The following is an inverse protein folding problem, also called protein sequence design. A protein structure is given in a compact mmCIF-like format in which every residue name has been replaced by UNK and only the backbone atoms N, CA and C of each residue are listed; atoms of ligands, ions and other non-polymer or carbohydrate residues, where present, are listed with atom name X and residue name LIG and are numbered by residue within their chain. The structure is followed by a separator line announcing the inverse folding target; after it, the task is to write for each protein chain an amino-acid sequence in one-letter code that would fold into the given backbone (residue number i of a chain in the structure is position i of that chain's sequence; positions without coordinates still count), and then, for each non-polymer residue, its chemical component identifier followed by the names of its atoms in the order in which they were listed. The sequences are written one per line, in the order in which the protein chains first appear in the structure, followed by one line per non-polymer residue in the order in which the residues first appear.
data_IF_156224873314
#
_entry.id   IF_156224873314
#
_cell.length_a   1.000
_cell.length_b   1.000
_cell.length_c   1.000
_cell.angle_alpha   90.00
_cell.angle_beta   90.00
_cell.angle_gamma   90.00
#
_symmetry.space_group_name_H-M   'P 1'
#
loop_
_entity.id
_entity.type
_entity.pdbx_description
1 polymer ?
#
# COMPACT_ATOMS: atom_id res chain seq x y z
N UNK A 1 -0.39 -17.03 -13.40
CA UNK A 1 0.00 -16.97 -11.69
C UNK A 1 -0.18 -15.80 -11.61
N UNK A 2 -0.17 -14.58 -10.79
CA UNK A 2 0.41 -13.24 -10.63
C UNK A 2 1.01 -13.06 -9.26
N UNK A 3 2.12 -12.03 -9.52
CA UNK A 3 3.28 -11.89 -8.26
C UNK A 3 2.36 -11.38 -7.32
N UNK A 4 1.37 -10.42 -7.21
CA UNK A 4 0.83 -9.69 -5.81
C UNK A 4 -0.37 -9.88 -6.24
N UNK A 5 -1.35 -10.63 -5.22
CA UNK A 5 -2.72 -10.50 -5.11
C UNK A 5 -3.48 -9.91 -3.55
N UNK A 6 -4.72 -9.49 -3.56
CA UNK A 6 -5.36 -9.01 -2.56
C UNK A 6 -6.23 -9.83 -2.23
N UNK A 7 -6.51 -10.23 -1.12
CA UNK A 7 -7.63 -11.42 -0.23
C UNK A 7 -8.49 -9.72 0.14
N UNK A 8 -9.37 -9.55 0.08
CA UNK A 8 -10.58 -8.66 0.65
C UNK A 8 -11.36 -9.48 1.22
N UNK A 9 -11.87 -10.62 1.03
CA UNK A 9 -12.99 -11.73 1.52
C UNK A 9 -12.65 -12.39 3.07
N UNK A 10 -13.57 -11.87 4.28
CA UNK A 10 -12.75 -12.74 5.06
C UNK A 10 -12.76 -14.05 5.52
N UNK A 11 -13.47 -14.51 5.14
CA UNK A 11 -12.86 -16.03 4.84
C UNK A 11 -11.80 -16.76 4.41
N UNK A 12 -11.59 -16.16 3.39
CA UNK A 12 -10.35 -16.06 2.57
C UNK A 12 -9.28 -15.96 3.21
N UNK A 13 -9.41 -14.71 4.22
CA UNK A 13 -8.06 -14.06 4.87
C UNK A 13 -8.11 -15.37 5.60
N UNK A 14 -8.97 -15.97 6.59
CA UNK A 14 -8.75 -16.46 7.38
C UNK A 14 -8.89 -18.19 7.11
N UNK A 15 -9.00 -18.39 6.03
CA UNK A 15 -8.38 -19.83 5.44
C UNK A 15 -7.15 -19.45 5.05
N UNK A 16 -6.55 -18.35 4.37
CA UNK A 16 -4.62 -17.83 4.37
C UNK A 16 -4.21 -18.28 5.70
N UNK A 17 -4.57 -17.38 6.74
CA UNK A 17 -3.87 -17.11 7.58
C UNK A 17 -3.38 -18.74 8.37
N UNK A 18 -3.80 -19.69 8.44
CA UNK A 18 -3.58 -21.14 8.98
C UNK A 18 -1.90 -21.76 8.28
N UNK A 19 -1.12 -21.56 9.55
CA UNK A 19 0.24 -21.78 9.04
C UNK A 19 0.39 -22.84 8.19
N UNK A 20 -0.45 -23.96 8.15
CA UNK A 20 0.06 -25.47 7.40
C UNK A 20 -0.98 -24.93 5.16
N UNK A 21 -1.60 -23.78 5.78
CA UNK A 21 -2.28 -23.58 4.45
C UNK A 21 -1.59 -22.05 3.76
N UNK A 22 -0.97 -21.71 4.54
CA UNK A 22 0.66 -20.03 3.96
C UNK A 22 1.63 -21.17 3.41
N UNK A 23 2.30 -22.10 3.88
CA UNK A 23 3.43 -23.19 4.13
C UNK A 23 2.91 -23.91 2.46
N UNK A 24 1.47 -24.21 2.34
CA UNK A 24 1.65 -25.12 1.14
C UNK A 24 1.42 -24.16 0.04
N UNK A 25 1.02 -22.71 0.21
CA UNK A 25 1.14 -21.74 -0.97
C UNK A 25 2.22 -21.56 -1.20
N UNK A 26 3.01 -21.22 -0.29
CA UNK A 26 4.49 -20.86 -0.79
C UNK A 26 5.03 -22.16 -1.37
N UNK A 27 4.78 -23.59 -1.07
CA UNK A 27 5.46 -24.42 -1.77
C UNK A 27 4.49 -24.53 -3.11
N UNK A 28 3.18 -24.19 -3.38
CA UNK A 28 3.15 -24.29 -5.18
C UNK A 28 3.07 -22.63 -5.40
N UNK A 29 3.63 -21.73 -5.17
CA UNK A 29 3.92 -20.58 -5.69
C UNK A 29 5.24 -20.81 -6.92
N UNK A 30 6.19 -21.88 -6.25
CA UNK A 30 7.38 -22.07 -6.82
C UNK A 30 7.14 -22.93 -7.64
N UNK A 31 5.96 -23.94 -7.79
CA UNK A 31 5.59 -24.48 -9.30
C UNK A 31 4.37 -25.59 -8.94
N UNK A 32 3.80 -26.34 -9.48
CA UNK A 32 2.86 -27.02 -9.68
C UNK A 32 3.27 -28.24 -8.53
N UNK A 33 2.15 -28.68 -7.50
CA UNK A 33 2.88 -29.83 -7.24
C UNK A 33 1.06 -30.75 -7.13
N UNK A 34 1.51 -32.08 -6.52
CA UNK A 34 0.14 -32.87 -6.03
C UNK A 34 0.40 -33.02 -4.82
N UNK A 35 -0.80 -33.28 -4.35
CA UNK A 35 -1.23 -33.75 -2.76
C UNK A 35 -0.43 -34.75 -2.25
N UNK A 36 0.57 -35.41 -2.98
CA UNK A 36 1.69 -36.33 -2.52
C UNK A 36 2.94 -35.63 -2.34
N UNK A 37 2.83 -35.12 -3.41
CA UNK A 37 4.47 -34.33 -3.42
C UNK A 37 4.35 -32.93 -2.21
N UNK A 38 3.66 -32.79 -1.89
CA UNK A 38 3.40 -31.66 -0.87
C UNK A 38 3.33 -32.35 0.53
N UNK A 39 2.70 -32.95 0.31
CA UNK A 39 2.80 -34.11 2.16
C UNK A 39 4.12 -34.32 2.41
N UNK A 40 5.19 -34.48 1.64
CA UNK A 40 6.44 -35.05 2.17
C UNK A 40 7.18 -33.24 2.71
N UNK A 41 6.88 -32.43 1.71
CA UNK A 41 7.40 -31.36 2.10
C UNK A 41 6.98 -30.64 3.33
N UNK A 42 5.68 -30.82 3.70
CA UNK A 42 4.94 -30.08 4.81
C UNK A 42 4.83 -31.12 5.78
N UNK A 43 5.44 -32.47 6.29
CA UNK A 43 5.22 -33.25 7.00
C UNK A 43 4.29 -33.81 7.40
N UNK A 44 3.24 -33.68 6.49
CA UNK A 44 1.39 -33.84 6.53
C UNK A 44 1.59 -35.13 6.00
N UNK A 45 0.35 -35.94 6.42
CA UNK A 45 -0.46 -37.57 5.37
C UNK A 45 -1.15 -36.59 4.48
N UNK A 46 -0.94 -37.10 3.00
CA UNK A 46 -1.73 -36.77 2.09
C UNK A 46 -3.20 -36.36 2.27
N UNK A 47 -4.06 -37.25 3.43
CA UNK A 47 -5.31 -37.19 3.52
C UNK A 47 -5.50 -35.68 4.37
N UNK A 48 -4.66 -35.21 5.19
CA UNK A 48 -4.67 -33.55 5.30
C UNK A 48 -4.22 -33.10 4.53
N UNK A 49 -2.99 -32.86 3.49
CA UNK A 49 -3.00 -32.04 2.75
C UNK A 49 -4.42 -31.80 1.83
N UNK A 50 -5.12 -32.71 1.29
CA UNK A 50 -6.04 -32.46 0.39
C UNK A 50 -7.19 -31.76 0.72
N UNK A 51 -6.89 -31.97 2.04
CA UNK A 51 -8.15 -31.08 2.97
C UNK A 51 -8.06 -30.05 3.20
N UNK A 52 -6.62 -29.24 3.27
CA UNK A 52 -6.16 -28.21 2.95
C UNK A 52 -6.20 -27.19 1.25
N UNK A 53 -5.53 -28.36 0.75
CA UNK A 53 -5.74 -27.78 -1.10
C UNK A 53 -7.26 -27.65 -0.91
N UNK A 54 -8.62 -28.49 -1.03
CA UNK A 54 -9.84 -28.34 -0.80
C UNK A 54 -10.33 -26.65 -0.64
N UNK A 55 -9.79 -26.55 0.98
CA UNK A 55 -9.97 -25.05 1.57
C UNK A 55 -9.23 -23.89 0.92
N UNK A 56 -8.14 -23.90 -0.03
CA UNK A 56 -7.57 -22.85 -0.57
C UNK A 56 -8.24 -22.67 -1.96
N UNK A 57 -8.75 -23.91 -2.64
CA UNK A 57 -9.15 -24.06 -3.81
C UNK A 57 -10.47 -23.59 -4.10
N UNK A 58 -11.34 -23.73 -2.49
CA UNK A 58 -12.79 -23.36 -2.89
C UNK A 58 -12.77 -21.67 -2.46
N UNK A 59 -11.76 -21.12 -1.92
CA UNK A 59 -11.20 -19.42 -1.89
C UNK A 59 -10.74 -18.87 -2.90
N UNK A 60 -10.14 -20.04 -4.11
CA UNK A 60 -9.59 -19.26 -5.06
C UNK A 60 -8.26 -19.10 -5.04
N UNK A 61 -7.26 -19.75 -3.82
CA UNK A 61 -6.18 -19.46 -3.63
C UNK A 61 -5.20 -20.18 -4.47
N UNK A 62 -5.75 -21.16 -4.67
CA UNK A 62 -4.86 -22.09 -5.58
C UNK A 62 -6.24 -23.27 -6.48
N UNK A 63 -5.83 -23.24 -7.87
CA UNK A 63 -5.95 -23.99 -9.06
C UNK A 63 -5.59 -24.83 -9.90
N UNK A 64 -6.32 -25.59 -10.09
CA UNK A 64 -5.70 -26.77 -10.88
C UNK A 64 -4.84 -26.22 -12.36
N UNK A 65 -3.44 -26.96 -12.12
CA UNK A 65 -2.69 -26.91 -13.16
C UNK A 65 -2.40 -27.70 -13.87
N UNK A 66 -2.91 -29.07 -14.40
CA UNK A 66 -2.93 -30.03 -14.72
C UNK A 66 -3.31 -31.35 -14.08
N UNK A 67 -3.06 -32.27 -14.96
CA UNK A 67 -2.92 -33.55 -14.24
C UNK A 67 -2.21 -34.32 -14.88
N UNK A 68 -1.41 -35.73 -13.83
CA UNK A 68 -0.38 -36.50 -13.75
C UNK A 68 -0.58 -37.50 -13.83
N UNK A 69 -0.24 -38.55 -14.26
CA UNK A 69 0.04 -39.80 -14.65
C UNK A 69 0.65 -40.80 -13.66
N UNK A 70 0.54 -41.33 -12.40
CA UNK A 70 2.05 -42.18 -12.31
C UNK A 70 1.43 -43.19 -11.78
N UNK A 71 2.20 -44.19 -12.12
CA UNK A 71 0.87 -45.54 -12.47
C UNK A 71 0.16 -45.49 -12.69
N UNK A 72 -1.06 -46.55 -12.08
CA UNK A 72 -2.77 -46.32 -12.50
C UNK A 72 -3.14 -45.35 -11.66
N UNK A 73 -2.58 -44.10 -11.31
CA UNK A 73 -2.90 -43.12 -10.43
C UNK A 73 -3.22 -42.00 -11.40
N UNK A 74 -3.99 -40.88 -11.22
CA UNK A 74 -4.35 -39.68 -11.65
C UNK A 74 -3.95 -38.70 -10.90
N UNK A 75 -2.52 -38.11 -10.80
CA UNK A 75 -2.72 -37.13 -9.46
C UNK A 75 -3.31 -35.61 -10.16
N UNK A 76 -3.90 -35.15 -9.25
CA UNK A 76 -4.10 -33.07 -9.70
C UNK A 76 -2.95 -32.55 -9.69
N UNK A 77 -2.39 -31.92 -10.19
CA UNK A 77 -1.30 -30.88 -10.20
C UNK A 77 -2.11 -29.26 -9.63
N UNK A 78 -2.19 -28.73 -8.70
CA UNK A 78 -2.73 -27.41 -8.12
C UNK A 78 -1.32 -26.28 -7.90
N UNK A 79 -1.82 -25.26 -8.42
CA UNK A 79 -0.87 -24.37 -8.11
C UNK A 79 -1.28 -22.83 -7.04
N UNK A 80 -0.29 -22.04 -6.65
CA UNK A 80 -0.94 -20.74 -6.34
C UNK A 80 -1.38 -19.80 -7.47
N UNK A 81 -2.29 -19.48 -7.23
CA UNK A 81 -3.06 -18.21 -7.66
C UNK A 81 -2.17 -17.14 -7.87
N UNK A 82 -1.67 -16.59 -7.20
CA UNK A 82 -0.39 -15.42 -7.00
C UNK A 82 0.89 -16.29 -6.21
N UNK A 83 2.07 -15.43 -6.31
CA UNK A 83 2.96 -15.98 -5.76
C UNK A 83 3.43 -15.49 -4.45
N UNK A 84 2.40 -13.82 -4.16
CA UNK A 84 1.98 -13.27 -2.88
C UNK A 84 0.63 -13.09 -3.08
N UNK A 85 0.53 -12.99 -1.12
CA UNK A 85 -0.95 -12.25 -0.95
C UNK A 85 -0.49 -11.53 0.19
N UNK A 86 -1.71 -10.39 -0.21
CA UNK A 86 -1.74 -9.08 0.95
C UNK A 86 -3.11 -9.41 1.47
N UNK A 87 -3.25 -9.09 3.11
CA UNK A 87 -4.63 -9.20 3.28
C UNK A 87 -4.84 -7.37 2.65
N UNK A 88 -6.34 -7.64 2.35
CA UNK A 88 -7.23 -6.04 2.44
C UNK A 88 -7.55 -5.68 4.24
N UNK A 89 -7.70 -4.39 4.56
CA UNK A 89 -8.44 -4.03 5.24
C UNK A 89 -9.65 -4.42 5.67
N UNK A 90 -10.47 -4.52 4.17
CA UNK A 90 -11.82 -5.07 4.18
C UNK A 90 -12.16 -6.30 5.00
N UNK A 91 -10.60 -7.09 4.46
CA UNK A 91 -11.33 -9.05 5.46
C UNK A 91 -11.90 -8.29 7.21
N UNK A 92 -11.52 -7.26 7.37
CA UNK A 92 -11.91 -6.73 9.00
C UNK A 92 -12.46 -5.28 8.75
N UNK A 93 -13.49 -5.01 8.07
CA UNK A 93 -14.24 -4.12 7.90
C UNK A 93 -14.86 -3.43 8.96
N UNK A 94 -15.24 -4.06 9.79
CA UNK A 94 -15.87 -3.10 10.90
C UNK A 94 -15.09 -2.72 11.96
N UNK A 95 -13.89 -2.62 11.85
CA UNK A 95 -12.71 -2.09 12.39
C UNK A 95 -11.46 -1.62 11.95
N UNK A 96 -11.76 -1.25 10.78
CA UNK A 96 -10.50 -1.11 9.72
C UNK A 96 -10.15 0.35 9.59
N UNK A 97 -9.08 0.71 9.97
CA UNK A 97 -8.49 2.02 10.50
C UNK A 97 -9.19 2.80 9.51
N UNK A 98 -9.57 4.03 9.77
CA UNK A 98 -10.33 5.50 9.34
C UNK A 98 -9.36 6.38 9.42
N UNK A 99 -8.88 6.86 8.36
CA UNK A 99 -7.52 8.06 8.55
C UNK A 99 -8.66 9.32 8.48
N UNK A 100 -10.25 9.93 8.25
CA UNK A 100 -10.35 10.75 8.31
C UNK A 100 -11.19 11.01 9.79
N UNK A 101 -10.92 9.73 10.40
CA UNK A 101 -11.80 10.02 11.65
C UNK A 101 -10.08 11.02 12.68
N UNK A 102 -9.15 10.99 12.21
CA UNK A 102 -8.30 11.89 13.02
C UNK A 102 -7.22 12.06 12.44
N UNK A 103 -7.22 13.23 11.67
CA UNK A 103 -5.47 14.04 10.81
C UNK A 103 -4.59 14.92 11.56
N UNK A 104 -3.84 13.52 11.65
CA UNK A 104 -2.31 14.10 12.60
C UNK A 104 -0.88 13.77 11.18
N UNK A 105 -0.62 14.73 10.25
CA UNK A 105 0.37 14.61 9.70
C UNK A 105 1.86 14.29 10.68
N UNK A 106 2.12 14.15 11.62
CA UNK A 106 3.21 14.14 12.24
C UNK A 106 2.64 12.54 13.04
N UNK A 107 2.03 11.73 13.01
CA UNK A 107 0.97 10.94 13.85
C UNK A 107 1.61 9.18 12.76
N UNK A 108 2.59 8.61 13.40
CA UNK A 108 2.69 7.33 12.84
C UNK A 108 1.55 6.14 13.05
N UNK A 109 0.41 6.55 13.72
CA UNK A 109 -0.89 5.75 13.54
C UNK A 109 -1.17 6.44 12.62
N UNK A 110 -1.63 7.75 12.38
CA UNK A 110 -2.59 8.40 10.93
C UNK A 110 -1.81 7.44 9.50
N UNK A 111 -0.62 7.94 9.92
CA UNK A 111 0.32 7.29 8.88
C UNK A 111 -0.04 5.36 8.45
N UNK A 112 -0.02 4.96 9.51
CA UNK A 112 -0.79 3.76 9.22
C UNK A 112 -2.18 3.79 8.69
N UNK A 113 -2.75 4.30 9.01
CA UNK A 113 -4.22 4.31 8.21
C UNK A 113 -4.84 4.93 6.92
N UNK A 114 -3.31 5.65 6.38
CA UNK A 114 -3.42 6.29 5.05
C UNK A 114 -2.97 5.32 4.48
N UNK A 115 -1.70 4.14 5.38
CA UNK A 115 -1.19 3.02 4.27
C UNK A 115 -1.89 1.85 4.15
N UNK A 116 -2.95 1.54 5.44
CA UNK A 116 -4.53 0.94 5.08
C UNK A 116 -5.39 1.01 3.79
N UNK A 117 -5.40 2.38 4.18
CA UNK A 117 -6.56 3.26 2.98
C UNK A 117 -5.84 2.63 1.16
N UNK A 118 -4.32 2.89 1.34
CA UNK A 118 -4.07 2.68 0.47
C UNK A 118 -4.09 1.34 -0.13
N UNK A 119 -3.57 0.26 0.76
CA UNK A 119 -3.81 -1.36 0.57
C UNK A 119 -5.03 -1.66 -0.02
N UNK A 120 -6.07 -1.03 0.69
CA UNK A 120 -7.79 -1.34 0.37
C UNK A 120 -7.91 -0.84 -0.85
N UNK A 121 -7.47 0.21 -1.37
CA UNK A 121 -7.81 1.35 -2.40
C UNK A 121 -7.33 0.78 -3.68
N UNK A 122 -6.05 -0.05 -3.45
CA UNK A 122 -5.64 -0.14 -4.77
C UNK A 122 -5.76 -1.73 -5.32
N UNK A 123 -5.75 -2.42 -3.58
CA UNK A 123 -6.46 -4.07 -3.83
C UNK A 123 -7.57 -3.91 -4.69
N UNK A 124 -8.77 -3.10 -4.41
CA UNK A 124 -10.13 -3.11 -5.24
C UNK A 124 -9.62 -2.46 -6.35
N UNK A 125 -9.26 -1.54 -6.66
CA UNK A 125 -8.84 -0.87 -8.21
C UNK A 125 -8.16 -2.62 -8.75
N UNK A 126 -6.97 -2.77 -8.46
CA UNK A 126 -6.44 -4.18 -9.45
C UNK A 126 -7.77 -5.40 -9.55
N UNK A 127 -8.85 -5.36 -8.53
CA UNK A 127 -9.40 -6.49 -8.59
C UNK A 127 -10.48 -6.00 -9.55
N UNK A 128 -11.09 -5.07 -9.94
CA UNK A 128 -11.42 -4.12 -10.66
C UNK A 128 -11.41 -4.53 -12.09
N UNK A 129 -9.71 -3.90 -12.17
CA UNK A 129 -9.22 -3.51 -13.32
C UNK A 129 -9.27 -4.78 -13.91
N UNK A 130 -8.65 -6.05 -13.26
CA UNK A 130 -8.98 -7.53 -13.78
C UNK A 130 -9.83 -7.99 -14.36
N UNK A 131 -11.32 -7.75 -13.39
CA UNK A 131 -12.12 -8.19 -13.96
C UNK A 131 -12.88 -7.25 -15.81
N UNK A 132 -12.63 -6.04 -15.23
CA UNK A 132 -13.14 -5.04 -16.63
C UNK A 132 -11.98 -5.46 -17.87
N UNK A 133 -10.75 -6.12 -17.45
CA UNK A 133 -9.76 -6.38 -18.32
C UNK A 133 -8.85 -4.86 -18.93
N UNK A 134 -9.09 -4.38 -18.22
CA UNK A 134 -8.41 -2.53 -18.34
C UNK A 134 -6.89 -2.38 -17.21
N UNK A 135 -6.40 -1.46 -18.20
CA UNK A 135 -5.22 -1.30 -17.32
C UNK A 135 -5.89 -0.56 -16.06
N UNK A 136 -4.72 0.03 -15.05
CA UNK A 136 -4.89 0.39 -14.12
C UNK A 136 -3.78 1.69 -14.32
N UNK A 137 -3.71 3.07 -14.53
CA UNK A 137 -3.35 3.90 -14.30
C UNK A 137 -3.01 4.09 -12.99
N UNK A 138 -1.24 3.29 -12.38
CA UNK A 138 -0.64 3.69 -11.16
C UNK A 138 0.30 4.76 -11.36
N UNK A 139 0.75 5.23 -10.28
CA UNK A 139 2.00 5.54 -10.16
C UNK A 139 2.99 5.23 -8.66
N UNK A 140 4.07 5.23 -8.24
CA UNK A 140 4.65 5.02 -7.19
C UNK A 140 6.36 5.75 -7.82
N UNK A 141 6.29 6.22 -6.55
CA UNK A 141 8.05 6.72 -6.02
C UNK A 141 8.33 5.95 -4.82
N UNK A 142 9.69 5.59 -4.97
CA UNK A 142 10.32 4.54 -4.01
C UNK A 142 11.82 5.61 -3.60
N UNK A 143 12.55 5.72 -2.89
CA UNK A 143 13.58 6.55 -2.50
C UNK A 143 13.57 6.59 -1.15
N UNK A 144 15.04 6.73 -0.09
CA UNK A 144 15.77 6.83 0.62
C UNK A 144 16.66 7.90 0.54
N UNK A 145 16.20 8.44 2.12
CA UNK A 145 16.93 9.79 1.93
C UNK A 145 17.54 10.08 3.48
N UNK A 146 18.98 10.58 3.53
CA UNK A 146 19.31 10.47 5.42
C UNK A 146 19.56 11.68 5.58
N UNK A 147 18.91 12.52 6.47
CA UNK A 147 18.73 13.76 6.87
C UNK A 147 20.10 14.23 7.24
N UNK A 148 20.63 15.23 7.39
CA UNK A 148 21.78 15.71 8.61
C UNK A 148 21.33 16.37 9.69
N UNK A 149 20.26 16.56 9.56
CA UNK A 149 19.53 16.64 11.00
C UNK A 149 18.16 16.60 11.08
N UNK A 150 17.52 16.61 12.47
CA UNK A 150 15.80 16.87 12.13
C UNK A 150 15.74 18.72 11.64
N UNK A 151 16.24 19.42 11.96
CA UNK A 151 16.04 20.68 10.72
C UNK A 151 15.95 20.51 9.64
N UNK A 152 16.48 20.10 8.70
CA UNK A 152 16.53 20.01 7.64
C UNK A 152 15.83 18.53 7.49
N UNK A 153 14.89 17.71 8.42
CA UNK A 153 14.33 16.86 8.05
C UNK A 153 12.84 17.83 7.63
N UNK A 154 12.85 18.61 8.89
CA UNK A 154 11.30 19.89 9.07
C UNK A 154 11.13 20.61 7.66
N UNK A 155 12.68 21.14 7.37
CA UNK A 155 12.41 21.72 6.16
C UNK A 155 12.35 21.11 5.19
N UNK A 156 12.43 19.57 4.59
CA UNK A 156 12.56 18.85 3.58
C UNK A 156 10.92 18.89 3.35
N UNK A 157 10.35 18.47 4.66
CA UNK A 157 8.78 17.54 4.46
C UNK A 157 7.62 19.26 4.47
N UNK A 158 8.24 20.63 4.51
CA UNK A 158 7.51 21.99 4.55
C UNK A 158 7.97 22.09 2.86
N UNK A 159 9.14 21.93 1.96
CA UNK A 159 9.13 22.02 0.79
C UNK A 159 8.35 20.72 -0.14
N UNK A 160 8.69 19.95 0.47
CA UNK A 160 7.84 18.59 -0.46
C UNK A 160 6.06 18.97 -0.33
N UNK A 161 5.72 19.37 0.90
CA UNK A 161 4.06 19.98 0.95
C UNK A 161 4.02 20.75 0.01
N UNK A 162 4.82 21.54 -0.14
CA UNK A 162 4.43 22.85 -1.02
C UNK A 162 4.80 22.94 -2.39
N UNK A 163 5.69 21.91 -2.81
CA UNK A 163 6.15 21.24 -4.09
C UNK A 163 4.66 20.62 -4.86
N UNK A 164 3.94 19.70 -3.58
CA UNK A 164 3.20 18.55 -4.15
C UNK A 164 1.62 19.87 -4.09
N UNK A 165 1.79 20.83 -3.33
CA UNK A 165 0.69 21.28 -3.40
C UNK A 165 0.44 22.33 -4.22
N UNK A 166 1.46 22.83 -4.88
CA UNK A 166 1.19 23.73 -5.91
C UNK A 166 1.06 23.16 -7.24
N UNK A 167 2.01 21.13 -7.61
CA UNK A 167 1.32 20.38 -9.00
C UNK A 167 -0.26 20.34 -8.06
N UNK A 168 -0.84 20.25 -7.06
CA UNK A 168 -2.17 19.48 -6.85
C UNK A 168 -3.08 20.56 -7.32
N UNK A 169 -3.13 22.07 -6.84
CA UNK A 169 -3.25 23.25 -7.32
C UNK A 169 -3.22 23.87 -9.06
N UNK A 170 -1.93 23.48 -9.90
CA UNK A 170 -1.77 23.44 -11.35
C UNK A 170 -2.68 22.85 -12.20
N UNK A 171 -2.83 21.32 -11.18
CA UNK A 171 -3.77 20.31 -12.24
C UNK A 171 -4.93 19.61 -11.91
N UNK A 172 -5.54 20.46 -10.63
CA UNK A 172 -6.06 19.74 -10.15
C UNK A 172 -7.76 20.46 -11.30
N UNK A 173 -8.65 19.71 -11.87
CA UNK A 173 -9.90 20.00 -12.78
C UNK A 173 -11.07 19.04 -12.41
N UNK A 174 -11.59 19.91 -11.65
CA UNK A 174 -13.33 19.41 -10.65
C UNK A 174 -13.98 19.08 -11.52
N UNK A 175 -14.36 20.15 -12.75
CA UNK A 175 -14.89 20.57 -13.87
C UNK A 175 -15.05 19.33 -14.78
N UNK A 176 -14.02 18.72 -14.93
CA UNK A 176 -13.65 17.84 -16.43
C UNK A 176 -14.73 16.74 -16.40
N UNK A 177 -15.19 16.54 -17.32
CA UNK A 177 -16.57 15.46 -17.51
C UNK A 177 -16.21 14.06 -17.85
N UNK A 178 -14.68 14.14 -18.56
CA UNK A 178 -14.03 12.46 -18.16
C UNK A 178 -12.79 12.72 -17.37
N UNK A 179 -12.82 13.75 -16.24
CA UNK A 179 -12.10 13.30 -15.41
C UNK A 179 -11.95 12.59 -14.28
N UNK A 180 -11.30 11.36 -14.10
CA UNK A 180 -11.15 10.66 -12.63
C UNK A 180 -9.99 11.20 -11.29
N UNK A 181 -10.97 11.45 -10.61
CA UNK A 181 -10.70 11.04 -9.29
C UNK A 181 -9.20 10.91 -8.80
N UNK A 182 -7.88 10.62 -8.48
CA UNK A 182 -6.60 10.40 -8.39
C UNK A 182 -6.32 10.71 -6.56
N UNK A 183 -6.34 9.96 -5.65
CA UNK A 183 -5.92 9.98 -4.44
C UNK A 183 -4.29 10.16 -4.38
N UNK A 184 -3.49 11.13 -4.13
CA UNK A 184 -2.23 11.26 -3.45
C UNK A 184 -1.56 10.95 -1.88
N UNK A 185 -1.26 10.34 -1.60
CA UNK A 185 -0.27 9.85 -0.71
C UNK A 185 0.99 9.82 -0.56
N UNK A 186 1.75 10.42 0.15
CA UNK A 186 3.24 10.93 0.65
C UNK A 186 3.30 10.18 2.17
N UNK A 187 4.78 9.63 2.31
CA UNK A 187 4.84 9.36 3.65
C UNK A 187 6.74 9.16 3.66
N UNK A 188 6.92 9.79 4.58
CA UNK A 188 8.06 9.96 5.19
C UNK A 188 8.24 9.15 6.54
N UNK A 189 9.12 8.18 6.98
CA UNK A 189 9.40 7.18 8.14
C UNK A 189 11.14 7.14 7.79
N UNK A 190 11.55 6.49 9.27
CA UNK A 190 12.24 6.28 9.42
C UNK A 190 12.72 5.00 8.90
N UNK A 191 13.67 4.29 8.18
CA UNK A 191 13.80 2.88 7.47
C UNK A 191 14.44 2.18 9.31
N UNK A 192 13.63 0.62 9.06
CA UNK A 192 14.26 -0.40 9.82
C UNK A 192 15.70 -0.47 9.66
N UNK A 193 16.06 -0.58 11.08
CA UNK A 193 17.71 -1.19 11.09
C UNK A 193 17.29 -2.68 11.03
N UNK A 194 17.98 -3.14 10.16
CA UNK A 194 18.03 -4.76 9.79
C UNK A 194 18.45 -5.37 11.29
N UNK A 195 17.75 -6.28 11.78
CA UNK A 195 18.08 -6.84 13.24
C UNK A 195 19.03 -8.23 12.61
N UNK A 196 20.06 -7.75 12.89
CA UNK A 196 21.49 -8.67 12.82
C UNK A 196 22.25 -7.78 12.95
N UNK A 197 22.91 -7.19 13.43
CA UNK A 197 24.19 -6.26 13.94
C UNK A 197 24.19 -6.30 15.45
N UNK A 198 23.60 -6.80 16.03
CA UNK A 198 23.35 -6.41 17.80
C UNK A 198 23.53 -7.94 18.44
N UNK A 199 24.53 -8.54 18.35
CA UNK A 199 24.92 -9.34 19.76
C UNK A 199 26.30 -9.00 20.14
N UNK A 200 26.98 -8.12 19.72
CA UNK A 200 27.96 -7.85 20.78
C UNK A 200 27.89 -6.46 22.09
N UNK A 201 27.16 -7.16 22.33
CA UNK A 201 26.93 -6.58 24.52
C UNK A 201 28.86 -6.09 24.26
N UNK A 202 29.37 -5.04 24.57
CA UNK A 202 30.73 -4.70 25.98
C UNK A 202 30.45 -5.19 27.09
N UNK A 203 31.42 -5.27 27.97
CA UNK A 203 31.27 -5.99 29.20
C UNK A 203 31.04 -4.31 30.35
N UNK A 204 30.25 -4.54 30.85
CA UNK A 204 29.71 -4.03 32.33
C UNK A 204 31.47 -2.83 32.37
N UNK A 205 30.81 -1.50 33.10
CA UNK A 205 31.74 -0.78 33.49
C UNK A 205 31.03 0.54 33.38
N UNK A 206 30.73 0.60 34.47
CA UNK A 206 30.26 2.02 35.71
C UNK A 206 28.89 3.05 35.32
N UNK A 207 28.56 3.10 36.46
CA UNK A 207 26.96 3.82 36.70
C UNK A 207 27.01 5.54 36.16
N UNK A 208 26.16 5.55 36.18
CA UNK A 208 25.81 6.92 35.90
C UNK A 208 23.78 7.61 35.00
N UNK A 209 23.14 7.84 36.46
CA UNK A 209 21.75 8.31 36.21
C UNK A 209 21.20 8.96 34.98
N UNK A 210 20.13 8.78 34.26
CA UNK A 210 19.16 10.17 34.30
C UNK A 210 18.13 8.96 33.37
N UNK A 211 16.90 9.07 34.40
CA UNK A 211 15.68 9.23 33.85
C UNK A 211 15.31 10.11 32.71
N UNK A 212 15.52 9.86 31.19
CA UNK A 212 14.75 10.46 30.29
C UNK A 212 13.19 10.42 30.21
N UNK A 213 12.25 11.45 30.89
CA UNK A 213 10.90 10.96 30.48
C UNK A 213 10.58 11.76 28.83
N UNK A 214 10.56 11.37 27.69
CA UNK A 214 10.75 11.73 26.38
C UNK A 214 9.39 11.66 26.09
N UNK A 215 8.44 12.53 26.95
CA UNK A 215 7.02 13.01 25.83
C UNK A 215 8.28 13.77 25.21
N UNK A 216 7.13 14.06 23.86
CA UNK A 216 7.40 14.86 22.72
C UNK A 216 6.02 15.60 23.53
N UNK A 217 6.38 17.18 23.25
CA UNK A 217 5.58 18.32 23.66
C UNK A 217 4.00 18.23 22.91
N UNK A 218 3.21 18.32 23.03
CA UNK A 218 1.73 18.18 22.52
C UNK A 218 1.39 19.67 22.10
N UNK A 219 1.47 19.96 21.01
CA UNK A 219 1.37 21.18 19.89
C UNK A 219 -0.19 21.54 20.55
N UNK A 220 -0.64 22.41 21.41
CA UNK A 220 -2.21 22.63 21.69
C UNK A 220 -2.98 22.74 20.45
N UNK A 221 -4.60 22.32 20.46
CA UNK A 221 -4.85 21.94 19.07
C UNK A 221 -5.10 23.51 18.36
N UNK A 222 -5.22 23.72 17.51
CA UNK A 222 -5.20 24.95 16.58
C UNK A 222 -7.00 25.36 16.34
N UNK A 223 -7.42 26.80 17.08
CA UNK A 223 -8.56 26.99 17.28
C UNK A 223 -9.31 27.12 15.75
N UNK A 224 -10.69 26.27 15.86
CA UNK A 224 -11.35 26.69 15.04
C UNK A 224 -12.21 27.68 14.47
N UNK A 225 -11.98 28.62 12.82
CA UNK A 225 -12.14 29.56 12.93
C UNK A 225 -13.72 29.93 12.73
N UNK A 226 -14.19 30.75 13.50
CA UNK A 226 -15.09 31.15 13.85
C UNK A 226 -15.85 31.68 12.75
N UNK A 227 -17.15 31.06 12.42
CA UNK A 227 -18.31 31.03 11.11
C UNK A 227 -18.14 33.01 11.37
N UNK A 228 -17.69 33.45 10.13
CA UNK A 228 -17.86 35.10 10.53
C UNK A 228 -18.97 34.68 9.16
N UNK A 229 -20.43 35.95 9.12
CA UNK A 229 -21.27 35.79 8.50
C UNK A 229 -21.22 36.34 6.95
N UNK A 230 -21.83 36.08 5.87
CA UNK A 230 -21.29 36.82 4.63
C UNK A 230 -22.00 37.60 4.57
N UNK A 231 -21.50 38.82 4.11
CA UNK A 231 -21.85 40.04 2.77
C UNK A 231 -22.32 39.99 1.70
N UNK A 232 -23.39 40.68 1.40
CA UNK A 232 -24.06 40.05 0.66
C UNK A 232 -23.48 40.96 -0.67
N UNK A 233 -23.62 40.29 -1.80
CA UNK A 233 -23.88 40.57 -3.18
C UNK A 233 -24.07 42.55 -3.56
N UNK A 234 -23.23 43.28 -4.08
CA UNK A 234 -23.76 44.25 -5.03
C UNK A 234 -22.57 45.01 -5.06
N UNK A 235 -22.09 45.12 -6.19
CA UNK A 235 -20.91 46.03 -6.76
C UNK A 235 -19.68 46.06 -6.18
N UNK A 236 -18.81 45.99 -7.30
CA UNK A 236 -18.49 46.77 -8.74
C UNK A 236 -17.06 46.49 -9.45
N UNK A 237 -17.18 45.71 -10.39
CA UNK A 237 -16.27 46.43 -11.77
C UNK A 237 -15.26 46.91 -11.45
N UNK A 238 -13.84 46.85 -11.78
CA UNK A 238 -12.87 47.08 -12.20
C UNK A 238 -11.45 46.36 -12.53
N UNK A 239 -11.72 45.31 -13.41
CA UNK A 239 -10.21 45.10 -14.08
C UNK A 239 -9.49 46.06 -14.57
N UNK A 240 -8.07 46.02 -14.27
CA UNK A 240 -6.93 46.79 -14.85
C UNK A 240 -5.60 45.58 -15.28
N UNK A 241 -6.09 45.58 -17.21
CA UNK A 241 -4.98 45.33 -17.77
C UNK A 241 -3.34 44.14 -17.58
N UNK A 242 -3.34 43.56 -18.74
CA UNK A 242 -2.26 42.69 -19.42
C UNK A 242 -1.30 43.25 -19.28
N UNK A 243 -0.10 42.51 -18.89
CA UNK A 243 1.18 42.98 -19.42
C UNK A 243 1.87 41.82 -19.38
N UNK A 244 2.65 40.94 -19.82
CA UNK A 244 3.79 40.30 -19.79
C UNK A 244 4.40 38.73 -19.46
N UNK A 245 3.72 38.05 -20.28
CA UNK A 245 4.52 36.33 -19.76
C UNK A 245 5.91 36.36 -20.87
N UNK A 246 6.74 35.92 -19.95
CA UNK A 246 8.31 35.89 -20.85
C UNK A 246 7.70 34.18 -21.28
N UNK A 247 8.14 33.98 -22.18
CA UNK A 247 8.33 32.53 -23.04
C UNK A 247 8.60 31.23 -22.63
N UNK A 248 7.30 30.30 -22.65
CA UNK A 248 7.77 28.88 -22.93
C UNK A 248 8.70 28.33 -23.48
N UNK A 249 10.16 27.47 -22.33
CA UNK A 249 10.81 26.59 -23.83
C UNK A 249 10.00 25.32 -23.75
N UNK A 250 9.66 25.23 -25.31
CA UNK A 250 8.47 23.89 -25.83
C UNK A 250 9.29 22.80 -25.50
N UNK A 251 8.75 21.54 -24.79
CA UNK A 251 9.28 19.82 -24.81
C UNK A 251 8.09 19.80 -26.19
N UNK A 252 8.67 18.71 -26.00
CA UNK A 252 8.28 17.99 -28.18
C UNK A 252 7.24 16.79 -27.69
N UNK A 253 6.11 17.10 -28.60
CA UNK A 253 4.69 16.11 -28.69
C UNK A 253 4.88 15.10 -28.59
N UNK A 254 4.20 14.08 -27.77
CA UNK A 254 3.93 12.88 -27.72
C UNK A 254 3.68 12.16 -28.75
N UNK A 255 4.41 12.06 -29.69
CA UNK A 255 3.99 11.48 -31.15
C UNK A 255 5.39 10.40 -31.64
N UNK A 256 6.09 10.29 -31.05
CA UNK A 256 7.10 9.14 -31.78
C UNK A 256 7.53 8.66 -30.26
N UNK A 257 7.30 7.79 -29.84
CA UNK A 257 8.25 6.43 -29.41
C UNK A 257 7.21 4.81 -29.71
N UNK A 258 8.31 4.11 -30.46
CA UNK A 258 7.29 2.66 -30.58
C UNK A 258 8.07 1.57 -29.67
N UNK A 259 7.07 0.69 -28.81
CA UNK A 259 7.33 -0.53 -28.60
C UNK A 259 8.56 -0.25 -27.03
N UNK A 260 7.98 -0.76 -26.11
CA UNK A 260 8.47 -1.69 -24.91
C UNK A 260 7.66 -1.28 -23.66
#
# INVERSE_FOLDING_TARGET
MLDVTVIEDPEAAAVSLDPIRARLLAELAAGPASAAMLAGKVGLPRQKVNYHLKALERHGLVELAGERRKGNVTERLMRATAASYVISPLALAAVQPDPDRFRDQLSARWLLALGARLVRDVGSLVTGAARARKGLATYALDGEVTFASAADRAAFVQELTAGVSALLRKYDAPDAAAGRGHRIVVAVHPTLRPQGAEAAAPPDGSEGADRLDDRPDRPEPFDRPKQTELPKQTELRKQPDRTELPSQPELPDRTELPGL
#
